data_IF_801315827713
#
_entry.id   IF_801315827713
#
_cell.length_a   1.000
_cell.length_b   1.000
_cell.length_c   1.000
_cell.angle_alpha   90.00
_cell.angle_beta   90.00
_cell.angle_gamma   90.00
#
_symmetry.space_group_name_H-M   'P 1'
#
loop_
_entity.id
_entity.type
_entity.pdbx_description
1 polymer ?
#
# COMPACT_ATOMS: atom_id res chain seq x y z
N UNK A 1 9.68 36.36 -6.01
CA UNK A 1 10.92 35.48 -5.37
C UNK A 1 10.63 34.42 -4.02
N UNK A 2 10.04 33.10 -4.40
CA UNK A 2 8.94 32.59 -2.45
C UNK A 2 10.42 31.79 -2.31
N UNK A 3 10.63 31.90 -1.26
CA UNK A 3 11.44 31.31 -0.43
C UNK A 3 10.98 29.64 -0.48
N UNK A 4 11.46 28.74 -1.02
CA UNK A 4 10.98 27.28 -0.51
C UNK A 4 11.81 27.03 0.45
N UNK A 5 11.61 26.86 1.26
CA UNK A 5 12.02 26.21 2.63
C UNK A 5 12.53 24.89 2.57
N UNK A 6 13.99 24.77 1.98
CA UNK A 6 14.18 23.04 1.98
C UNK A 6 13.26 22.22 3.24
N UNK A 7 12.46 21.53 2.71
CA UNK A 7 12.65 20.08 4.14
C UNK A 7 13.44 19.42 4.74
N UNK A 8 13.94 19.35 5.87
CA UNK A 8 14.83 18.56 6.72
C UNK A 8 14.29 17.25 6.03
N UNK A 9 14.78 16.35 5.35
CA UNK A 9 14.89 15.11 5.01
C UNK A 9 15.57 14.12 6.13
N UNK A 10 14.45 13.15 6.90
CA UNK A 10 15.53 12.36 7.89
C UNK A 10 16.40 11.44 6.88
N UNK A 11 17.16 12.04 7.52
CA UNK A 11 18.10 10.62 7.02
C UNK A 11 18.30 9.00 7.75
N UNK A 12 17.44 8.36 7.17
CA UNK A 12 17.48 7.30 7.83
C UNK A 12 19.11 6.39 7.57
N UNK A 13 19.09 5.62 8.24
CA UNK A 13 20.96 4.89 8.75
C UNK A 13 20.89 3.65 7.41
N UNK A 14 19.21 3.18 7.29
CA UNK A 14 19.52 1.78 6.08
C UNK A 14 19.26 2.48 4.74
N UNK A 15 19.60 1.74 3.46
CA UNK A 15 19.05 2.01 2.67
C UNK A 15 17.32 1.61 2.10
N UNK A 16 16.55 2.38 1.58
CA UNK A 16 15.29 1.86 0.88
C UNK A 16 14.93 0.81 0.83
N UNK A 17 14.54 -0.04 0.79
CA UNK A 17 13.99 -1.39 0.18
C UNK A 17 13.32 -0.73 -1.27
N UNK A 18 12.10 0.11 -1.66
CA UNK A 18 11.89 1.20 -2.24
C UNK A 18 12.16 2.55 -1.95
N UNK A 19 12.24 3.05 -3.92
CA UNK A 19 12.37 4.85 -3.48
C UNK A 19 11.91 5.26 -5.18
N UNK A 20 10.82 6.27 -4.54
CA UNK A 20 10.43 6.92 -6.06
C UNK A 20 11.22 8.22 -6.33
N UNK A 21 11.91 8.47 -7.06
CA UNK A 21 12.83 9.41 -7.24
C UNK A 21 12.13 10.74 -8.29
N UNK A 22 11.77 11.83 -8.02
CA UNK A 22 11.45 12.88 -8.87
C UNK A 22 10.31 12.64 -9.87
N UNK A 23 9.53 12.12 -9.39
CA UNK A 23 7.93 11.01 -9.83
C UNK A 23 7.07 12.57 -10.69
N UNK A 24 7.10 13.08 -11.56
CA UNK A 24 6.05 13.87 -12.22
C UNK A 24 5.31 13.19 -12.95
N UNK A 25 4.05 13.70 -13.18
CA UNK A 25 2.78 13.46 -14.29
C UNK A 25 1.99 14.34 -14.53
N UNK A 26 1.03 14.23 -15.63
CA UNK A 26 0.01 15.24 -15.92
C UNK A 26 -0.39 14.10 -16.86
N UNK A 27 -1.57 14.80 -16.73
CA UNK A 27 -2.71 14.22 -18.13
C UNK A 27 -3.51 15.55 -19.16
N UNK A 28 -2.94 15.69 -20.02
CA UNK A 28 -3.12 17.06 -20.65
C UNK A 28 -2.37 17.81 -20.00
N UNK A 29 -3.01 19.19 -20.32
CA UNK A 29 -2.39 20.55 -19.23
C UNK A 29 -2.33 20.16 -18.09
N UNK A 30 -3.15 19.33 -17.18
CA UNK A 30 -3.62 19.07 -15.81
C UNK A 30 -2.34 18.41 -15.31
N UNK A 31 -1.37 18.80 -14.31
CA UNK A 31 -0.52 18.34 -14.05
C UNK A 31 -0.78 17.70 -12.45
N UNK A 32 -0.86 16.62 -12.21
CA UNK A 32 -0.97 15.95 -11.66
C UNK A 32 -0.10 15.40 -10.23
N UNK A 33 1.34 15.04 -10.33
CA UNK A 33 2.38 15.21 -9.45
C UNK A 33 3.61 15.92 -9.82
N UNK A 34 4.25 16.70 -8.86
CA UNK A 34 5.27 17.93 -9.35
C UNK A 34 6.01 17.38 -8.12
N UNK A 35 6.86 16.53 -9.04
CA UNK A 35 8.66 16.11 -8.99
C UNK A 35 8.62 15.05 -7.24
N UNK A 36 7.93 13.98 -6.70
CA UNK A 36 7.49 13.94 -5.60
C UNK A 36 8.98 12.92 -5.81
N UNK A 37 9.14 13.15 -3.98
CA UNK A 37 9.66 12.19 -3.49
C UNK A 37 9.60 11.09 -2.55
N UNK A 38 9.09 9.56 -2.73
CA UNK A 38 8.91 9.19 -1.58
C UNK A 38 10.01 7.99 -1.35
N UNK A 39 10.19 7.03 -0.61
CA UNK A 39 11.12 5.96 -0.18
C UNK A 39 10.18 5.22 1.09
N UNK A 40 10.52 3.96 1.19
CA UNK A 40 10.54 3.03 2.22
C UNK A 40 11.17 2.18 2.49
N UNK A 41 11.54 1.64 3.57
CA UNK A 41 12.96 1.49 4.43
C UNK A 41 11.80 -0.32 4.26
N UNK A 42 12.99 -1.03 4.86
CA UNK A 42 12.82 -2.33 4.74
C UNK A 42 12.31 -2.76 6.23
N UNK A 43 10.68 -3.30 6.19
CA UNK A 43 9.99 -3.50 7.31
C UNK A 43 9.19 -2.53 7.77
N UNK A 44 9.04 -1.75 7.14
CA UNK A 44 8.61 -0.13 7.33
C UNK A 44 7.14 -0.46 6.74
N UNK A 45 6.17 0.69 7.55
CA UNK A 45 5.10 0.93 7.38
C UNK A 45 4.68 2.45 6.90
N UNK A 46 4.52 2.31 5.86
CA UNK A 46 4.27 3.72 5.33
C UNK A 46 2.85 4.47 4.85
N UNK A 47 2.43 5.40 5.43
CA UNK A 47 1.34 5.94 5.47
C UNK A 47 1.62 6.92 3.86
N UNK A 48 0.54 7.34 3.26
CA UNK A 48 0.41 7.70 1.58
C UNK A 48 -0.62 8.84 2.22
N UNK A 49 -0.98 9.72 2.89
CA UNK A 49 -1.44 10.62 3.39
C UNK A 49 -2.18 12.05 2.04
N UNK A 50 -3.57 12.54 1.63
CA UNK A 50 -3.71 13.26 0.88
C UNK A 50 -5.83 13.40 0.86
N UNK A 51 -5.80 14.96 0.11
CA UNK A 51 -7.26 15.03 -0.08
C UNK A 51 -7.61 14.13 -1.69
N UNK A 52 -8.79 14.01 -2.05
CA UNK A 52 -8.92 13.70 -2.77
C UNK A 52 -8.62 14.17 -4.35
N UNK A 53 -7.93 13.72 -5.50
CA UNK A 53 -7.06 14.45 -6.15
C UNK A 53 -5.96 14.89 -6.18
N UNK A 54 -6.01 14.74 -4.74
CA UNK A 54 -4.02 14.85 -4.53
C UNK A 54 -3.10 14.28 -5.18
N UNK A 55 -3.21 13.04 -6.10
CA UNK A 55 -2.39 12.31 -6.35
C UNK A 55 -2.05 11.23 -6.13
N UNK A 56 -2.82 10.28 -5.10
CA UNK A 56 -1.69 9.08 -4.44
C UNK A 56 -2.66 8.47 -5.30
N UNK A 57 -3.47 7.61 -5.76
CA UNK A 57 -4.12 6.62 -7.28
C UNK A 57 -3.04 7.12 -7.90
N UNK A 58 -2.59 7.95 -8.38
CA UNK A 58 -2.11 8.40 -9.15
C UNK A 58 -0.06 7.62 -8.99
N UNK A 59 0.14 7.97 -7.92
CA UNK A 59 1.18 7.98 -7.54
C UNK A 59 1.49 6.21 -7.23
N UNK A 60 0.17 5.25 -7.00
CA UNK A 60 0.28 3.99 -6.85
C UNK A 60 0.09 3.47 -8.17
N UNK A 61 -0.84 4.19 -8.78
CA UNK A 61 -0.80 3.17 -10.64
C UNK A 61 0.89 3.45 -11.33
N UNK A 62 1.71 4.10 -11.30
CA UNK A 62 2.66 4.87 -11.46
C UNK A 62 3.86 3.23 -10.76
N UNK A 63 3.46 3.45 -9.49
CA UNK A 63 4.43 2.01 -8.95
C UNK A 63 4.06 0.68 -9.32
N UNK A 64 2.24 0.43 -9.70
CA UNK A 64 2.08 -0.38 -10.31
C UNK A 64 2.77 -0.74 -11.21
N UNK A 65 3.13 0.06 -12.51
CA UNK A 65 3.69 0.31 -13.65
C UNK A 65 2.39 0.06 -14.45
N UNK A 66 1.02 0.29 -14.12
CA UNK A 66 -0.61 0.75 -14.87
C UNK A 66 -0.42 2.38 -15.56
N UNK A 67 0.67 3.25 -14.84
CA UNK A 67 0.87 4.64 -15.70
C UNK A 67 2.43 4.75 -15.23
N UNK A 68 2.87 4.85 -16.72
CA UNK A 68 4.25 5.62 -17.00
C UNK A 68 4.45 7.09 -16.25
N UNK A 69 5.46 7.43 -15.80
CA UNK A 69 5.61 9.03 -15.28
C UNK A 69 6.21 9.73 -16.34
N UNK A 70 5.83 11.16 -16.49
CA UNK A 70 6.33 12.08 -17.46
C UNK A 70 7.91 11.95 -16.84
N UNK A 71 8.22 12.35 -15.63
CA UNK A 71 9.92 12.38 -15.50
C UNK A 71 9.90 10.94 -13.67
N UNK A 72 11.22 11.04 -13.84
CA UNK A 72 11.48 10.55 -12.45
C UNK A 72 11.75 8.72 -12.81
N UNK A 73 11.82 8.27 -11.60
CA UNK A 73 12.71 6.57 -11.96
C UNK A 73 11.76 6.05 -10.19
N UNK A 74 11.55 4.70 -10.13
CA UNK A 74 11.37 3.81 -9.75
C UNK A 74 11.64 2.50 -9.14
N UNK A 75 12.56 2.41 -7.97
CA UNK A 75 13.41 1.20 -7.78
C UNK A 75 13.03 0.44 -6.57
N UNK A 76 12.93 -0.83 -6.79
CA UNK A 76 13.02 -1.81 -5.40
C UNK A 76 14.71 -2.43 -5.36
N UNK A 77 14.94 -1.73 -4.18
CA UNK A 77 16.64 -2.22 -3.88
C UNK A 77 17.31 -1.53 -5.24
N UNK A 78 18.01 -2.16 -6.11
CA UNK A 78 18.80 -2.03 -6.92
C UNK A 78 18.02 -2.14 -8.35
N UNK A 79 17.19 -2.85 -8.37
CA UNK A 79 16.39 -2.64 -9.74
C UNK A 79 15.14 -1.81 -9.70
N UNK A 80 15.57 -0.88 -11.45
CA UNK A 80 15.17 -0.06 -11.67
C UNK A 80 13.50 -0.77 -12.47
N UNK A 81 12.26 -0.12 -11.64
CA UNK A 81 11.18 -0.66 -12.24
C UNK A 81 10.03 0.37 -13.34
N UNK A 82 10.67 1.77 -13.15
CA UNK A 82 9.98 2.25 -14.38
C UNK A 82 9.34 1.81 -15.39
N UNK A 83 10.35 1.03 -16.61
CA UNK A 83 9.96 0.57 -17.38
C UNK A 83 9.31 -1.07 -17.42
N UNK A 84 9.49 -1.48 -16.49
CA UNK A 84 8.56 -2.89 -16.32
C UNK A 84 7.27 -3.00 -16.06
N UNK A 85 6.35 -3.91 -16.83
CA UNK A 85 5.33 -4.07 -16.84
C UNK A 85 4.88 -4.88 -15.39
N UNK A 86 3.47 -4.54 -14.77
CA UNK A 86 2.79 -4.71 -13.81
C UNK A 86 3.18 -6.46 -13.47
N UNK A 87 3.33 -7.04 -14.68
CA UNK A 87 3.23 -8.61 -14.24
C UNK A 87 5.02 -8.76 -13.94
N UNK A 88 5.84 -8.53 -14.47
CA UNK A 88 7.10 -8.31 -13.94
C UNK A 88 7.27 -7.82 -12.99
N UNK A 89 6.69 -6.20 -12.09
CA UNK A 89 6.77 -5.75 -10.67
C UNK A 89 6.64 -6.99 -9.59
N UNK A 90 5.21 -7.53 -10.29
CA UNK A 90 5.17 -9.13 -9.40
C UNK A 90 5.83 -9.68 -8.79
N UNK A 91 6.03 -10.23 -10.18
CA UNK A 91 7.60 -11.03 -9.88
C UNK A 91 8.55 -10.69 -9.08
N UNK A 92 8.91 -9.67 -9.42
CA UNK A 92 10.18 -9.04 -8.62
C UNK A 92 10.12 -8.83 -7.01
N UNK A 93 8.49 -8.60 -6.50
CA UNK A 93 7.98 -8.53 -5.43
C UNK A 93 7.42 -7.15 -4.90
N UNK A 94 6.68 -6.80 -5.97
CA UNK A 94 5.33 -5.57 -5.43
C UNK A 94 4.05 -6.43 -5.43
N UNK A 95 3.44 -6.51 -3.92
CA UNK A 95 2.14 -6.86 -4.14
C UNK A 95 1.29 -6.12 -3.85
N UNK A 96 -0.34 -5.90 -4.48
CA UNK A 96 -1.23 -5.23 -4.79
C UNK A 96 -2.36 -5.33 -3.79
N UNK A 97 -3.05 -4.80 -2.94
CA UNK A 97 -4.18 -4.81 -3.07
C UNK A 97 -4.99 -3.61 -3.10
N UNK A 98 -6.13 -3.51 -4.13
CA UNK A 98 -6.78 -2.24 -4.64
C UNK A 98 -7.72 -1.86 -3.70
N UNK A 99 -8.71 -1.04 -3.71
CA UNK A 99 -9.72 -0.60 -3.11
C UNK A 99 -10.49 -0.83 -3.39
N UNK A 100 -10.84 -1.18 -5.08
CA UNK A 100 -12.01 -2.38 -5.21
C UNK A 100 -12.02 -3.72 -4.89
N UNK A 101 -13.17 -4.20 -4.46
CA UNK A 101 -12.96 -5.76 -4.36
C UNK A 101 -12.46 -6.46 -5.66
N UNK A 102 -11.43 -7.20 -5.15
CA UNK A 102 -10.91 -7.87 -6.16
C UNK A 102 -11.65 -9.37 -6.31
N UNK A 103 -11.72 -9.93 -5.15
CA UNK A 103 -12.07 -11.30 -5.13
C UNK A 103 -12.72 -11.84 -5.79
N UNK A 104 -12.62 -13.16 -6.55
CA UNK A 104 -12.95 -14.10 -7.46
C UNK A 104 -14.46 -14.35 -6.85
N UNK A 105 -16.28 -13.75 -7.14
CA UNK A 105 -17.16 -14.15 -6.59
C UNK A 105 -17.52 -15.29 -6.07
N UNK A 106 -16.86 -16.07 -7.97
CA UNK A 106 -17.79 -17.10 -8.13
C UNK A 106 -17.38 -18.13 -7.58
N UNK A 107 -15.84 -17.97 -6.65
CA UNK A 107 -15.13 -19.47 -6.50
C UNK A 107 -15.16 -18.97 -4.64
N UNK A 108 -14.85 -20.19 -3.70
CA UNK A 108 -14.42 -20.14 -2.76
C UNK A 108 -13.23 -19.51 -1.96
N UNK A 109 -13.00 -19.04 -0.89
CA UNK A 109 -12.49 -19.25 -0.08
C UNK A 109 -10.93 -19.59 -0.21
N UNK A 110 -10.95 -20.63 -0.52
CA UNK A 110 -9.82 -21.53 -1.01
C UNK A 110 -9.35 -21.72 -2.17
N UNK A 111 -10.12 -21.92 -3.27
CA UNK A 111 -9.95 -21.69 -4.38
C UNK A 111 -9.70 -20.08 -5.07
N UNK A 112 -10.29 -18.97 -4.30
CA UNK A 112 -9.27 -17.93 -4.71
C UNK A 112 -7.96 -17.56 -3.91
N UNK A 113 -7.32 -18.43 -3.42
CA UNK A 113 -6.08 -18.52 -3.28
C UNK A 113 -5.05 -19.42 -3.73
N UNK A 114 -6.03 -21.03 -4.34
CA UNK A 114 -5.25 -21.43 -5.42
C UNK A 114 -5.03 -21.03 -6.27
N UNK A 115 -5.95 -20.38 -6.96
CA UNK A 115 -5.73 -20.09 -8.42
C UNK A 115 -4.50 -19.21 -8.52
N UNK A 116 -4.30 -18.16 -7.60
CA UNK A 116 -3.27 -17.65 -7.86
C UNK A 116 -2.14 -18.37 -7.66
N UNK A 117 -2.06 -19.45 -6.25
CA UNK A 117 -1.09 -20.04 -6.24
C UNK A 117 -0.39 -21.17 -7.31
N UNK A 118 -1.40 -21.45 -8.21
CA UNK A 118 -1.02 -22.19 -9.37
C UNK A 118 -0.73 -21.24 -9.91
N UNK A 119 -0.90 -20.25 -10.57
CA UNK A 119 -0.04 -18.99 -11.17
C UNK A 119 1.45 -18.98 -10.96
N UNK A 120 1.61 -18.42 -9.67
CA UNK A 120 3.07 -18.10 -9.05
C UNK A 120 3.89 -19.85 -8.99
N UNK A 121 3.39 -20.67 -7.98
CA UNK A 121 3.95 -21.98 -7.94
C UNK A 121 4.02 -22.76 -8.96
N UNK A 122 4.94 -23.71 -8.95
CA UNK A 122 4.72 -24.94 -10.21
C UNK A 122 4.71 -26.05 -9.70
N UNK A 123 4.96 -26.47 -8.09
CA UNK A 123 4.51 -27.41 -7.61
C UNK A 123 3.41 -27.70 -6.80
N UNK A 124 2.39 -28.49 -7.11
CA UNK A 124 0.86 -28.94 -6.38
C UNK A 124 0.87 -28.73 -5.01
N UNK A 125 1.98 -29.16 -4.40
CA UNK A 125 2.04 -29.77 -2.95
C UNK A 125 2.55 -27.94 -2.28
N UNK A 126 3.55 -27.02 -2.99
CA UNK A 126 3.64 -26.04 -2.74
C UNK A 126 2.70 -24.74 -2.61
N UNK A 127 1.89 -25.20 -3.86
CA UNK A 127 0.46 -24.25 -3.49
C UNK A 127 -0.20 -24.68 -3.03
N UNK A 128 -0.72 -25.87 -2.33
CA UNK A 128 -1.04 -26.22 -0.93
C UNK A 128 -1.04 -25.50 0.43
N UNK A 129 0.30 -26.27 0.18
CA UNK A 129 1.30 -25.46 1.54
C UNK A 129 1.16 -24.33 1.46
N UNK A 130 1.23 -23.28 0.94
CA UNK A 130 1.24 -21.96 0.88
C UNK A 130 -0.17 -21.34 1.17
N UNK A 131 -1.38 -21.85 0.71
CA UNK A 131 -2.87 -21.73 0.55
C UNK A 131 -3.47 -22.33 1.86
N UNK A 132 -3.16 -23.18 2.87
CA UNK A 132 -3.36 -23.95 4.05
C UNK A 132 -2.74 -22.90 4.97
N UNK A 133 -1.40 -22.09 4.93
CA UNK A 133 -0.51 -21.58 5.79
C UNK A 133 -1.19 -20.27 5.84
N UNK A 134 -1.78 -19.46 4.64
CA UNK A 134 -2.31 -18.59 4.48
C UNK A 134 -3.73 -18.18 5.19
N UNK A 135 -4.42 -19.00 4.90
CA UNK A 135 -5.36 -19.36 5.47
C UNK A 135 -5.45 -19.36 7.01
N UNK A 136 -4.82 -20.49 7.76
CA UNK A 136 -4.28 -20.35 9.21
C UNK A 136 -3.82 -19.17 9.57
N UNK A 137 -2.82 -18.22 9.29
CA UNK A 137 -2.21 -16.71 9.46
C UNK A 137 -3.42 -15.50 9.09
N UNK A 138 -4.04 -15.93 8.03
CA UNK A 138 -5.19 -15.30 8.71
C UNK A 138 -7.10 -15.40 8.80
N UNK A 139 -6.77 -16.13 9.49
CA UNK A 139 -7.62 -16.64 10.63
C UNK A 139 -9.15 -16.81 9.58
N UNK A 140 -9.29 -17.46 8.32
CA UNK A 140 -9.93 -17.99 7.34
C UNK A 140 -10.20 -19.09 7.02
N UNK A 141 -9.51 -20.35 7.56
CA UNK A 141 -9.51 -21.59 7.71
C UNK A 141 -11.07 -22.11 7.70
N UNK A 142 -11.68 -21.56 8.79
CA UNK A 142 -13.28 -21.87 8.67
C UNK A 142 -14.35 -21.77 7.47
N UNK A 143 -13.60 -20.94 6.83
CA UNK A 143 -14.17 -20.29 5.50
C UNK A 143 -13.61 -21.47 4.16
N UNK A 144 -13.19 -21.82 4.35
CA UNK A 144 -12.28 -22.59 3.15
C UNK A 144 -13.01 -23.01 1.94
N UNK A 145 -14.84 -23.68 2.15
CA UNK A 145 -15.47 -24.06 1.31
C UNK A 145 -16.62 -22.65 1.13
N UNK A 146 -16.63 -22.04 1.73
CA UNK A 146 -17.46 -20.70 1.67
C UNK A 146 -16.79 -20.23 0.38
N UNK A 147 -18.51 -19.99 -0.43
CA UNK A 147 -18.46 -18.64 -1.56
C UNK A 147 -17.98 -17.36 -1.29
N UNK A 148 -17.20 -16.90 -2.26
CA UNK A 148 -16.66 -15.11 -1.69
C UNK A 148 -17.82 -14.82 -1.63
N UNK A 149 -18.99 -14.62 -2.24
CA UNK A 149 -20.60 -13.95 -2.24
C UNK A 149 -21.15 -13.65 -0.65
N UNK A 150 -20.59 -15.04 0.00
CA UNK A 150 -21.53 -15.09 1.63
C UNK A 150 -20.47 -14.46 2.67
N UNK A 151 -19.04 -14.06 2.04
CA UNK A 151 -17.81 -13.14 3.00
C UNK A 151 -18.71 -12.09 3.73
N UNK A 152 -18.78 -11.58 5.03
CA UNK A 152 -18.38 -10.35 5.82
C UNK A 152 -17.45 -9.68 4.70
N UNK A 153 -17.55 -7.95 5.21
CA UNK A 153 -16.60 -7.37 5.02
C UNK A 153 -15.14 -7.48 5.55
N UNK A 154 -14.64 -7.79 6.10
CA UNK A 154 -13.62 -8.14 7.43
C UNK A 154 -13.01 -9.51 6.72
N UNK A 155 -13.96 -10.54 6.43
CA UNK A 155 -13.75 -12.23 5.85
C UNK A 155 -12.81 -12.19 4.21
N UNK A 156 -13.86 -11.16 3.70
CA UNK A 156 -13.22 -10.98 2.57
C UNK A 156 -11.96 -9.62 2.28
N UNK A 157 -11.81 -9.05 3.18
CA UNK A 157 -10.61 -7.92 3.02
C UNK A 157 -9.62 -8.79 3.87
N UNK A 158 -10.10 -9.78 4.69
CA UNK A 158 -8.56 -11.09 5.25
C UNK A 158 -8.49 -11.95 3.67
N UNK A 159 -9.33 -12.46 3.60
CA UNK A 159 -8.89 -13.24 2.29
C UNK A 159 -8.48 -12.54 0.81
N UNK A 160 -8.31 -11.25 0.61
CA UNK A 160 -8.26 -10.29 -0.34
C UNK A 160 -6.43 -10.20 0.11
N UNK A 161 -6.54 -9.87 0.99
CA UNK A 161 -5.19 -9.27 1.95
C UNK A 161 -4.11 -11.04 1.84
N UNK A 162 -4.33 -11.99 2.35
CA UNK A 162 -3.84 -13.50 1.90
C UNK A 162 -3.51 -13.75 0.85
N UNK A 163 -4.21 -13.57 0.06
CA UNK A 163 -4.28 -13.33 -1.74
C UNK A 163 -2.76 -12.95 -2.48
N UNK A 164 -2.77 -11.29 -1.87
CA UNK A 164 -1.63 -10.46 -2.23
C UNK A 164 -0.78 -11.16 -1.78
N UNK A 165 -0.22 -12.06 -0.95
CA UNK A 165 0.92 -12.92 0.06
C UNK A 165 1.22 -13.72 -0.74
N UNK A 166 0.57 -14.19 -1.35
CA UNK A 166 0.85 -15.86 -2.29
C UNK A 166 2.45 -16.01 -3.12
N UNK A 167 2.47 -14.75 -3.14
CA UNK A 167 3.93 -14.77 -3.95
C UNK A 167 4.88 -13.78 -3.36
N UNK A 168 4.49 -14.15 -2.18
CA UNK A 168 5.58 -13.16 -1.03
C UNK A 168 6.39 -11.77 -0.97
N UNK A 169 5.41 -10.93 -1.66
CA UNK A 169 5.71 -9.27 -1.61
C UNK A 169 6.99 -8.73 -0.87
N UNK A 170 7.74 -8.57 -1.55
CA UNK A 170 9.20 -7.50 -0.66
C UNK A 170 8.27 -6.19 0.13
N UNK A 171 7.53 -6.21 -1.34
CA UNK A 171 6.78 -4.28 -1.11
C UNK A 171 5.01 -5.13 -1.43
N UNK A 172 4.13 -4.63 -0.32
CA UNK A 172 3.11 -4.55 -0.53
C UNK A 172 2.11 -3.40 -0.29
N UNK A 173 1.82 -2.82 -1.22
CA UNK A 173 0.43 -1.71 -1.83
C UNK A 173 -0.55 -1.90 -1.28
N UNK A 174 -1.35 -1.09 -0.30
CA UNK A 174 -2.74 -1.49 0.23
C UNK A 174 -3.49 0.13 -0.31
N UNK A 175 -4.15 0.11 -0.97
CA UNK A 175 -5.25 1.12 -1.15
C UNK A 175 -6.17 1.00 -0.71
N UNK A 176 -6.80 1.60 0.23
CA UNK A 176 -7.36 1.79 1.20
C UNK A 176 -8.27 0.39 1.89
N UNK A 177 -7.82 -0.12 2.73
CA UNK A 177 -7.71 -1.62 3.02
C UNK A 177 -8.60 -1.62 4.05
N UNK A 178 -9.04 -0.74 4.86
CA UNK A 178 -10.14 -0.51 6.12
C UNK A 178 -11.36 -0.27 5.47
N UNK A 179 -11.26 0.11 4.40
CA UNK A 179 -12.82 0.62 3.53
C UNK A 179 -13.80 -0.47 3.62
N UNK A 180 -15.29 -0.13 4.17
CA UNK A 180 -16.58 -0.52 3.97
C UNK A 180 -16.33 -2.27 5.08
N UNK A 181 -15.02 -2.26 5.99
CA UNK A 181 -15.11 -2.93 7.35
C UNK A 181 -15.89 -2.40 7.99
N UNK A 182 -16.03 -2.92 9.23
CA UNK A 182 -17.00 -3.26 10.11
C UNK A 182 -15.41 -2.83 11.71
N UNK A 183 -15.44 -2.46 12.94
CA UNK A 183 -14.65 -1.30 13.44
C UNK A 183 -14.04 -2.20 14.37
N UNK A 184 -14.76 -4.04 14.86
CA UNK A 184 -13.28 -4.84 14.83
C UNK A 184 -12.71 -5.56 14.03
N UNK A 185 -13.55 -5.69 12.91
CA UNK A 185 -12.96 -6.42 11.69
C UNK A 185 -11.43 -5.43 11.23
N UNK A 186 -11.59 -3.92 11.34
CA UNK A 186 -10.07 -3.10 11.33
C UNK A 186 -9.38 -3.45 12.37
N UNK A 187 -9.74 -4.10 13.22
CA UNK A 187 -9.06 -3.72 14.45
C UNK A 187 -7.73 -5.50 13.91
N UNK A 188 -8.49 -6.40 13.65
CA UNK A 188 -7.75 -7.51 13.39
C UNK A 188 -7.26 -7.26 11.99
N UNK A 189 -7.23 -6.36 11.46
CA UNK A 189 -6.98 -6.51 9.82
C UNK A 189 -5.19 -5.64 10.40
N UNK A 190 -5.87 -4.76 11.19
CA UNK A 190 -4.69 -3.75 11.73
C UNK A 190 -3.52 -4.80 12.59
N UNK A 191 -3.50 -5.61 13.29
CA UNK A 191 -3.00 -6.82 13.56
C UNK A 191 -2.23 -7.38 13.10
N UNK A 192 -3.07 -8.13 11.74
CA UNK A 192 -2.57 -8.82 10.63
C UNK A 192 -1.51 -8.26 10.04
N UNK A 193 -1.35 -6.54 9.56
CA UNK A 193 -0.59 -5.75 9.04
C UNK A 193 0.56 -5.66 10.09
N UNK A 194 0.33 -5.35 11.17
CA UNK A 194 1.60 -5.38 11.87
C UNK A 194 2.66 -7.41 12.18
N UNK A 195 1.86 -8.33 12.13
CA UNK A 195 2.57 -9.00 11.64
C UNK A 195 2.91 -9.33 10.41
N UNK A 196 2.61 -8.70 9.21
CA UNK A 196 3.19 -8.86 7.91
C UNK A 196 4.70 -7.87 8.33
N UNK A 197 4.47 -6.80 8.87
CA UNK A 197 5.58 -6.08 8.99
C UNK A 197 6.93 -6.36 9.59
N UNK A 198 6.49 -6.79 10.97
CA UNK A 198 7.36 -7.53 11.67
C UNK A 198 8.46 -9.02 10.87
N UNK A 199 7.70 -9.74 9.86
CA UNK A 199 7.63 -10.47 8.94
C UNK A 199 9.22 -10.34 7.92
N UNK A 200 9.46 -8.37 7.90
CA UNK A 200 10.47 -7.80 7.20
C UNK A 200 9.61 -7.63 5.63
N UNK A 201 8.21 -7.68 5.47
CA UNK A 201 7.81 -7.21 4.67
C UNK A 201 7.41 -5.25 4.70
N UNK A 202 7.27 -5.15 3.80
CA UNK A 202 7.05 -3.14 3.43
C UNK A 202 6.08 -2.85 3.48
N UNK A 203 5.15 -1.99 3.84
CA UNK A 203 3.77 -1.47 3.29
C UNK A 203 3.73 -0.55 3.08
N UNK A 204 2.89 0.04 2.15
CA UNK A 204 2.54 1.64 1.58
C UNK A 204 1.17 1.50 1.37
N UNK A 205 0.19 2.16 2.41
CA UNK A 205 -1.05 2.28 2.87
C UNK A 205 -1.41 3.51 2.45
N UNK A 206 -2.51 3.79 1.71
CA UNK A 206 -3.15 5.20 1.62
C UNK A 206 -4.31 4.79 2.08
N UNK A 207 -4.99 5.68 2.79
CA UNK A 207 -6.50 5.92 3.56
C UNK A 207 -7.22 7.19 3.26
N UNK A 208 -7.90 7.05 3.33
CA UNK A 208 -9.00 8.13 3.47
C UNK A 208 -9.20 8.89 4.97
N UNK A 209 -9.27 7.62 5.70
CA UNK A 209 -9.44 8.30 7.58
C UNK A 209 -8.06 8.33 7.76
N UNK A 210 -7.69 9.47 7.88
CA UNK A 210 -6.31 9.83 8.68
C UNK A 210 -5.95 9.48 9.45
N UNK A 211 -6.66 9.00 10.52
CA UNK A 211 -6.59 9.10 12.12
C UNK A 211 -6.36 7.09 12.39
N UNK A 212 -7.09 6.81 10.72
CA UNK A 212 -6.96 4.77 11.13
C UNK A 212 -5.81 4.42 10.27
N UNK A 213 -5.15 5.39 10.11
CA UNK A 213 -3.76 5.32 9.08
C UNK A 213 -2.73 5.61 10.19
N UNK A 214 -3.00 6.87 10.41
CA UNK A 214 -1.35 7.38 11.18
C UNK A 214 -2.23 6.40 12.66
N UNK A 215 -2.85 6.01 12.82
CA UNK A 215 -2.80 4.80 14.14
C UNK A 215 -1.68 3.40 13.84
N UNK A 216 -1.22 3.25 12.46
CA UNK A 216 -0.76 1.84 12.47
C UNK A 216 0.60 2.05 11.51
N UNK A 217 0.81 3.15 11.16
CA UNK A 217 2.14 3.28 10.23
C UNK A 217 3.10 3.94 11.27
N UNK A 218 4.15 3.92 10.52
CA UNK A 218 5.67 4.31 11.77
C UNK A 218 5.97 6.08 11.00
N UNK A 219 5.54 6.25 9.53
CA UNK A 219 5.86 7.44 9.04
C UNK A 219 4.86 7.41 7.70
N UNK A 220 4.49 8.81 7.49
CA UNK A 220 4.17 9.43 6.29
C UNK A 220 4.56 10.19 5.58
N UNK A 221 3.73 9.77 4.47
CA UNK A 221 3.57 11.37 3.51
C UNK A 221 2.76 11.79 3.33
N UNK A 222 1.86 13.28 2.78
CA UNK A 222 0.95 13.80 2.86
C UNK A 222 1.23 14.64 1.64
N UNK A 223 0.63 14.52 0.76
CA UNK A 223 0.42 15.05 -0.89
C UNK A 223 -0.54 15.83 -0.91
N UNK A 224 -0.50 16.98 -1.06
CA UNK A 224 -1.40 18.17 -1.54
C UNK A 224 -0.74 18.53 -2.67
N UNK A 225 -1.91 19.20 -3.42
CA UNK A 225 -1.68 19.56 -4.78
C UNK A 225 -0.49 19.07 -5.78
N UNK A 226 -0.35 17.88 -5.75
CA UNK A 226 0.59 17.36 -6.55
C UNK A 226 2.24 17.27 -5.62
N UNK A 227 2.45 18.14 -4.68
CA UNK A 227 3.54 17.93 -3.63
C UNK A 227 3.68 17.41 -2.73
N UNK A 228 4.81 17.22 -2.05
CA UNK A 228 4.58 16.35 -0.69
C UNK A 228 4.96 17.73 -0.07
N UNK A 229 3.66 17.90 1.39
CA UNK A 229 3.88 19.24 2.10
C UNK A 229 4.16 18.61 3.43
N UNK A 230 4.41 17.85 3.86
CA UNK A 230 5.02 17.03 4.83
C UNK A 230 5.22 15.17 4.99
N UNK A 231 6.38 14.90 5.91
CA UNK A 231 6.27 13.72 5.76
C UNK A 231 7.39 13.81 7.15
N UNK A 232 6.83 12.35 7.40
CA UNK A 232 7.54 12.36 9.27
C UNK A 232 6.83 11.21 9.78
N UNK A 233 7.07 10.75 11.29
CA UNK A 233 6.21 10.29 12.18
C UNK A 233 4.51 10.60 11.97
N UNK A 234 3.84 9.69 12.56
CA UNK A 234 2.48 10.51 12.72
C UNK A 234 2.34 11.85 13.82
N UNK A 235 3.32 11.53 15.55
CA UNK A 235 3.23 13.11 15.85
C UNK A 235 3.71 14.20 15.30
N UNK A 236 4.57 13.94 14.20
CA UNK A 236 5.51 14.88 13.78
C UNK A 236 4.50 15.60 12.27
N UNK A 237 3.64 14.98 11.60
CA UNK A 237 2.99 15.56 10.74
C UNK A 237 1.44 16.03 11.29
N UNK A 238 1.18 15.57 12.28
CA UNK A 238 0.15 16.13 12.79
C UNK A 238 0.22 17.67 13.51
N UNK A 239 1.54 18.09 13.93
CA UNK A 239 1.80 19.11 14.17
C UNK A 239 2.70 19.93 13.15
N UNK A 240 2.66 19.62 11.92
CA UNK A 240 3.20 20.29 10.85
C UNK A 240 2.05 21.39 10.26
N UNK A 241 2.10 22.37 10.27
CA UNK A 241 1.44 23.93 9.47
C UNK A 241 1.06 23.02 8.29
N UNK A 242 1.53 23.28 7.55
CA UNK A 242 1.19 23.05 6.01
C UNK A 242 0.15 21.62 5.85
N UNK A 243 0.51 20.67 6.84
CA UNK A 243 -0.09 19.52 6.72
C UNK A 243 -1.78 20.13 7.27
N UNK A 244 -1.72 20.44 8.65
CA UNK A 244 -3.31 21.21 9.37
C UNK A 244 -3.62 22.05 8.18
N UNK A 245 -3.26 22.90 7.76
CA UNK A 245 -3.78 23.97 6.93
C UNK A 245 -4.16 23.16 5.50
N UNK A 246 -3.51 22.14 5.20
CA UNK A 246 -4.07 21.60 3.26
C UNK A 246 -4.95 20.38 3.79
N UNK A 247 -4.78 19.97 4.68
CA UNK A 247 -5.16 18.43 4.76
C UNK A 247 -5.89 17.94 6.25
N UNK A 248 -5.64 17.74 7.58
CA UNK A 248 -6.25 17.86 8.47
C UNK A 248 -7.19 19.09 9.02
N UNK A 249 -7.20 20.30 8.77
CA UNK A 249 -7.79 21.00 9.82
C UNK A 249 -7.20 21.49 10.95
N UNK A 250 -7.30 22.66 11.28
CA UNK A 250 -6.65 23.10 12.28
C UNK A 250 -6.92 22.32 14.07
N UNK A 251 -8.04 21.58 13.85
CA UNK A 251 -8.48 20.93 15.23
C UNK A 251 -7.79 19.30 14.94
N UNK A 252 -7.32 19.06 14.47
CA UNK A 252 -7.16 17.87 14.18
C UNK A 252 -6.02 17.28 15.14
N UNK A 253 -6.34 15.79 15.74
CA UNK A 253 -5.83 15.20 16.70
C UNK A 253 -5.62 13.63 16.58
N UNK A 254 -4.45 13.04 17.12
CA UNK A 254 -4.94 11.04 16.93
C UNK A 254 -4.40 11.05 18.21
#
# INVERSE_FOLDING_TARGET
>A
MSNVKRFRIIKFKSKPVFSAKNIAMSFGDRVILRKIDINLNKGEMLGLLGGNGAGKSTFMNIVLGLLKPDYGDIFLEKIKLTTLPIHERSKIGIGYLPQQTSIFRGLTVYENLLGIAQIVKKNSNEQKDIVEKLMAEFSITHLRDVKATALSGGERRRTEIARCLINSPSVLLLDEPFAGVDLLSIQDIKGLLLKLQRRGTSLIITDHNASQLLSVVDRAYVIANGVIVANGTPRQIVNTNEAKKLYFGEDFTI
#
